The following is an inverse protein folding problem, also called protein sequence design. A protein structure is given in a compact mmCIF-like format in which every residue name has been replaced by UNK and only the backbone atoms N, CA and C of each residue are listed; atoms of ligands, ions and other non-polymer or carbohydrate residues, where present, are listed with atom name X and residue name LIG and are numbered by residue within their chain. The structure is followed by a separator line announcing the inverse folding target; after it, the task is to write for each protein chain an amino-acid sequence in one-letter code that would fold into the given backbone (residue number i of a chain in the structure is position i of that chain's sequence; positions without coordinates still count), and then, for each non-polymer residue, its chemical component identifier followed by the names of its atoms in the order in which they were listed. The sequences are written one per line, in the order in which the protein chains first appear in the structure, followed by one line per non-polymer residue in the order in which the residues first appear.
data_IF_279314635055
#
_entry.id   IF_279314635055
#
_cell.length_a   1.000
_cell.length_b   1.000
_cell.length_c   1.000
_cell.angle_alpha   90.00
_cell.angle_beta   90.00
_cell.angle_gamma   90.00
#
_symmetry.space_group_name_H-M   'P 1'
#
loop_
_entity.id
_entity.type
_entity.pdbx_description
1 polymer ?
#
# COMPACT_ATOMS: atom_id res chain seq x y z
N UNK A 1 24.17 -10.37 25.65
CA UNK A 1 23.62 -9.19 26.85
C UNK A 1 22.42 -8.14 25.98
N UNK A 2 22.73 -7.66 25.09
CA UNK A 2 21.31 -6.86 25.30
C UNK A 2 20.64 -7.66 24.72
N UNK A 3 19.90 -8.79 23.72
CA UNK A 3 19.16 -9.74 23.82
C UNK A 3 18.17 -10.16 25.16
N UNK A 4 19.12 -10.59 26.48
CA UNK A 4 18.88 -10.96 27.79
C UNK A 4 18.23 -9.91 28.52
N UNK A 5 18.98 -8.26 28.27
CA UNK A 5 18.15 -7.20 28.69
C UNK A 5 17.04 -6.95 28.26
N UNK A 6 16.63 -7.01 26.98
CA UNK A 6 15.75 -7.23 26.43
C UNK A 6 14.29 -8.29 26.55
N UNK A 7 14.83 -9.49 27.06
CA UNK A 7 14.20 -10.22 27.77
C UNK A 7 13.48 -10.91 29.51
N UNK A 8 14.67 -9.96 29.67
CA UNK A 8 14.56 -9.33 30.90
C UNK A 8 13.49 -8.72 31.43
N UNK A 9 13.86 -6.91 30.66
CA UNK A 9 13.16 -5.81 30.04
C UNK A 9 11.17 -6.37 30.11
N UNK A 10 10.96 -7.07 29.23
CA UNK A 10 9.67 -8.10 28.72
C UNK A 10 9.34 -8.91 29.68
N UNK A 11 10.33 -9.52 30.66
CA UNK A 11 9.43 -10.33 31.94
C UNK A 11 8.67 -9.23 33.21
N UNK A 12 10.17 -8.39 33.49
CA UNK A 12 9.69 -7.19 34.58
C UNK A 12 8.86 -5.93 34.11
N UNK A 13 8.90 -5.60 33.49
CA UNK A 13 8.22 -4.14 32.84
C UNK A 13 6.90 -4.58 32.15
N UNK A 14 6.53 -5.50 30.96
CA UNK A 14 5.88 -5.70 30.18
C UNK A 14 4.87 -6.52 30.40
N UNK A 15 5.34 -7.46 31.45
CA UNK A 15 3.79 -8.64 31.66
C UNK A 15 3.79 -8.03 32.66
N UNK A 16 4.19 -7.19 33.90
CA UNK A 16 3.74 -6.95 35.22
C UNK A 16 2.84 -5.67 35.16
N UNK A 17 3.22 -4.61 34.37
CA UNK A 17 2.44 -3.39 33.86
C UNK A 17 0.69 -3.19 33.71
N UNK A 18 0.34 -2.08 34.15
CA UNK A 18 -0.88 -1.82 33.45
C UNK A 18 -0.61 -1.73 32.45
N UNK A 19 -2.37 -2.20 32.06
CA UNK A 19 -2.38 -2.02 30.39
C UNK A 19 -1.81 -0.62 29.53
N UNK A 20 -2.34 0.19 29.86
CA UNK A 20 -1.91 1.69 29.34
C UNK A 20 0.05 1.82 29.30
N UNK A 21 0.28 1.56 30.43
CA UNK A 21 1.70 1.39 30.42
C UNK A 21 2.01 0.30 29.42
N UNK A 22 1.95 -1.11 29.63
CA UNK A 22 2.29 -1.79 28.37
C UNK A 22 1.99 -1.55 26.81
N UNK A 23 1.06 -0.68 26.56
CA UNK A 23 0.71 0.60 25.01
C UNK A 23 1.69 1.40 25.01
N UNK A 24 1.74 2.40 25.75
CA UNK A 24 2.96 3.53 25.28
C UNK A 24 4.38 2.86 25.61
N UNK A 25 4.93 1.90 26.37
CA UNK A 25 6.24 1.26 26.50
C UNK A 25 5.91 0.67 24.89
N UNK A 26 5.14 -0.37 24.48
CA UNK A 26 4.97 -0.94 22.79
C UNK A 26 5.28 0.08 21.96
N UNK A 27 4.45 1.33 22.01
CA UNK A 27 4.56 2.36 20.70
C UNK A 27 6.20 2.88 20.98
N UNK A 28 6.52 3.23 21.98
CA UNK A 28 7.73 3.34 22.42
C UNK A 28 8.99 2.51 21.65
N UNK A 29 8.73 1.11 22.15
CA UNK A 29 9.90 0.52 21.35
C UNK A 29 9.68 0.07 19.75
N UNK A 30 8.17 0.44 19.52
CA UNK A 30 8.12 0.00 17.83
C UNK A 30 8.74 1.28 17.57
N UNK A 31 8.57 2.95 17.69
CA UNK A 31 9.39 3.76 17.17
C UNK A 31 11.23 3.36 17.23
N UNK A 32 11.40 3.21 18.55
CA UNK A 32 12.58 3.06 18.83
C UNK A 32 13.29 1.80 17.76
N UNK A 33 12.80 0.68 17.50
CA UNK A 33 13.09 -0.32 16.85
C UNK A 33 12.84 0.10 15.46
N UNK A 34 11.65 0.57 14.58
CA UNK A 34 11.52 0.81 13.15
C UNK A 34 12.66 2.07 12.95
N UNK A 35 12.84 3.15 13.53
CA UNK A 35 14.02 4.18 13.58
C UNK A 35 15.18 3.63 13.38
N UNK A 36 15.86 3.00 14.50
CA UNK A 36 16.98 2.09 14.67
C UNK A 36 17.41 1.46 13.68
N UNK A 37 16.70 0.70 12.90
CA UNK A 37 16.74 0.22 11.49
C UNK A 37 16.96 0.67 10.20
N UNK A 38 16.91 1.86 10.70
CA UNK A 38 16.88 2.76 9.78
C UNK A 38 18.00 3.14 9.08
N UNK A 39 18.78 3.48 10.08
CA UNK A 39 20.37 3.70 10.13
C UNK A 39 21.49 2.22 9.25
N UNK A 40 20.77 1.17 9.67
CA UNK A 40 21.20 0.09 8.70
C UNK A 40 20.61 0.07 6.99
N UNK A 41 18.99 0.12 6.64
CA UNK A 41 18.72 -0.06 5.22
C UNK A 41 19.14 1.18 5.11
N UNK A 42 19.25 2.88 5.92
CA UNK A 42 20.24 3.63 4.54
C UNK A 42 21.87 3.52 4.10
N UNK A 43 22.35 2.60 5.07
CA UNK A 43 23.83 2.28 4.47
C UNK A 43 23.71 1.57 3.12
N UNK A 44 22.37 0.66 2.86
CA UNK A 44 22.34 -0.26 1.89
C UNK A 44 21.71 0.51 1.12
N UNK A 45 21.08 1.58 0.70
CA UNK A 45 20.29 2.10 0.03
C UNK A 45 18.75 1.98 -0.32
N UNK A 46 18.27 1.20 0.52
CA UNK A 46 16.97 0.87 0.82
C UNK A 46 16.05 1.73 1.59
N UNK A 47 14.55 1.80 1.02
CA UNK A 47 13.64 2.47 1.64
C UNK A 47 13.60 2.26 3.30
N UNK A 48 13.32 3.20 3.93
CA UNK A 48 12.97 3.36 4.90
C UNK A 48 11.54 2.23 5.40
N UNK A 49 10.66 2.11 4.70
CA UNK A 49 9.19 1.11 4.50
C UNK A 49 10.35 -0.74 4.96
N UNK A 50 11.06 -0.91 4.06
CA UNK A 50 11.91 -1.47 4.84
C UNK A 50 12.50 -2.43 5.99
N UNK A 51 13.23 -1.37 6.43
CA UNK A 51 13.46 -1.34 7.85
C UNK A 51 12.59 -1.38 8.79
N UNK A 52 10.90 -0.76 8.50
CA UNK A 52 9.71 -0.75 9.30
C UNK A 52 9.14 -2.11 9.54
N UNK A 53 9.25 -2.60 8.49
CA UNK A 53 8.20 -4.01 8.45
C UNK A 53 9.33 -5.22 9.29
N UNK A 54 10.91 -5.12 8.33
CA UNK A 54 11.95 -5.45 9.35
C UNK A 54 11.61 -5.78 10.73
N UNK A 55 11.46 -4.77 11.03
CA UNK A 55 12.14 -4.39 13.22
C UNK A 55 10.46 -5.09 13.31
N UNK A 56 9.26 -4.96 12.72
CA UNK A 56 8.00 -5.61 13.33
C UNK A 56 8.35 -7.18 13.23
N UNK A 57 9.09 -7.68 12.34
CA UNK A 57 9.73 -9.03 12.55
C UNK A 57 10.35 -9.39 13.31
N UNK A 58 11.17 -8.68 13.67
CA UNK A 58 12.04 -9.06 14.60
C UNK A 58 11.60 -8.94 16.14
N UNK A 59 11.24 -7.77 16.69
CA UNK A 59 10.70 -7.41 17.99
C UNK A 59 9.14 -8.21 18.34
N UNK A 60 8.46 -8.81 17.10
CA UNK A 60 7.11 -9.73 16.77
C UNK A 60 7.06 -10.87 17.62
N UNK A 61 6.70 -11.69 17.72
CA UNK A 61 6.02 -12.93 18.44
C UNK A 61 6.86 -14.24 18.11
N UNK A 62 7.57 -13.61 16.66
CA UNK A 62 8.16 -15.00 15.94
C UNK A 62 9.73 -14.34 16.30
N UNK A 63 10.06 -13.40 16.53
CA UNK A 63 11.47 -12.98 16.78
C UNK A 63 11.99 -12.91 18.40
N UNK A 64 11.99 -11.87 18.77
CA UNK A 64 12.07 -11.13 20.33
C UNK A 64 10.89 -10.91 21.09
N UNK A 65 9.54 -11.41 20.52
CA UNK A 65 8.20 -11.19 21.28
C UNK A 65 8.38 -10.31 22.39
N UNK A 66 8.35 -9.27 21.80
CA UNK A 66 8.98 -8.02 22.68
C UNK A 66 7.21 -7.60 22.73
N UNK A 67 6.63 -7.28 21.68
CA UNK A 67 4.98 -7.00 21.64
C UNK A 67 4.14 -7.96 22.03
N UNK A 68 3.19 -8.07 22.83
CA UNK A 68 1.80 -8.79 22.48
C UNK A 68 1.19 -8.95 21.95
N UNK A 69 0.47 -9.69 21.64
CA UNK A 69 -0.70 -10.30 20.92
C UNK A 69 -2.12 -9.43 20.94
N UNK A 70 -2.16 -9.09 22.23
CA UNK A 70 -3.23 -8.17 22.85
C UNK A 70 -3.22 -6.57 21.60
N UNK A 71 -1.76 -6.15 22.02
CA UNK A 71 -1.42 -4.68 21.76
C UNK A 71 -1.60 -4.89 19.87
N UNK A 72 -1.29 -5.94 19.31
CA UNK A 72 -1.37 -6.08 17.86
C UNK A 72 -2.60 -5.90 17.48
N UNK A 73 -3.95 -6.89 18.42
CA UNK A 73 -5.20 -6.54 18.15
C UNK A 73 -5.75 -5.34 18.58
N UNK A 74 -5.68 -4.92 19.55
CA UNK A 74 -6.53 -3.18 20.29
C UNK A 74 -5.53 -2.08 19.25
N UNK A 75 -4.28 -2.67 18.49
CA UNK A 75 -4.26 -1.17 17.20
C UNK A 75 -4.30 -0.89 16.28
N UNK A 76 -5.46 -1.62 15.36
CA UNK A 76 -5.98 -2.13 13.97
C UNK A 76 -6.25 -1.23 13.64
N UNK A 77 -6.84 0.06 14.71
CA UNK A 77 -7.34 1.41 13.86
C UNK A 77 -5.80 2.41 13.10
N UNK A 78 -4.37 1.70 13.72
CA UNK A 78 -3.36 2.07 13.06
C UNK A 78 -3.62 2.04 11.73
N UNK A 79 -3.96 0.91 11.07
CA UNK A 79 -4.27 0.74 9.50
C UNK A 79 -5.27 2.25 8.59
N UNK A 80 -6.15 1.88 9.41
CA UNK A 80 -7.37 3.05 8.51
C UNK A 80 -6.20 4.39 8.75
N UNK A 81 -6.24 4.93 9.70
CA UNK A 81 -5.08 6.27 10.57
C UNK A 81 -4.09 6.20 8.97
N UNK A 82 -3.44 4.94 8.59
CA UNK A 82 -2.56 5.46 7.92
C UNK A 82 -2.92 5.08 6.42
N UNK A 83 -3.93 4.33 6.27
CA UNK A 83 -4.41 4.54 4.74
C UNK A 83 -5.10 5.57 4.10
N UNK A 84 -5.36 6.18 4.94
CA UNK A 84 -6.42 7.46 4.90
C UNK A 84 -5.18 8.61 4.58
N UNK A 85 -4.14 9.14 5.18
CA UNK A 85 -3.55 9.79 5.07
C UNK A 85 -2.25 9.43 3.98
N UNK A 86 -1.88 8.02 3.17
CA UNK A 86 -1.42 7.39 1.93
C UNK A 86 -2.69 7.95 1.22
N UNK A 87 -3.51 7.33 0.96
CA UNK A 87 -4.79 7.83 0.04
C UNK A 87 -4.57 9.01 -0.33
N UNK A 88 -5.20 10.16 0.91
CA UNK A 88 -4.90 11.73 0.92
C UNK A 88 -3.73 12.08 -0.32
N UNK A 89 -2.83 11.30 0.17
CA UNK A 89 -1.29 12.25 -0.11
C UNK A 89 -1.46 11.66 -1.61
N UNK A 90 -1.87 10.77 -1.87
CA UNK A 90 -1.79 10.20 -3.57
C UNK A 90 -2.68 10.83 -4.32
N UNK A 91 -3.60 10.98 -3.62
CA UNK A 91 -4.94 12.44 -4.76
C UNK A 91 -4.64 13.60 -5.52
N UNK A 92 -3.09 14.05 -4.40
CA UNK A 92 -2.16 15.01 -5.15
C UNK A 92 -2.18 14.46 -6.40
N UNK A 93 -1.62 13.53 -6.55
CA UNK A 93 -1.04 12.99 -8.11
C UNK A 93 -2.08 12.97 -9.32
N UNK A 94 -3.65 13.85 -8.94
CA UNK A 94 -4.36 13.69 -9.61
C UNK A 94 -4.90 15.12 -10.28
N UNK A 95 -3.92 16.45 -10.04
CA UNK A 95 -3.80 17.17 -10.14
C UNK A 95 -3.94 17.81 -11.99
N UNK A 96 -5.15 18.47 -11.98
CA UNK A 96 -5.33 18.23 -13.40
C UNK A 96 -4.20 18.95 -14.81
N UNK A 97 -3.66 19.49 -14.36
CA UNK A 97 -2.60 20.68 -14.69
C UNK A 97 -1.28 19.30 -15.20
N UNK A 98 -0.67 18.50 -14.77
CA UNK A 98 -0.21 17.62 -14.45
C UNK A 98 -1.17 16.34 -15.92
N UNK A 99 -1.95 16.53 -15.60
CA UNK A 99 -2.46 15.69 -16.36
C UNK A 99 -3.02 15.77 -17.68
N UNK A 100 -3.04 17.66 -18.51
CA UNK A 100 -3.44 17.64 -19.61
C UNK A 100 -2.43 17.25 -20.87
N UNK A 101 -1.56 16.78 -20.90
CA UNK A 101 -0.79 16.55 -21.81
C UNK A 101 -0.65 14.93 -21.91
N UNK A 102 -0.91 13.92 -22.84
CA UNK A 102 -0.65 12.28 -22.75
C UNK A 102 -1.06 11.72 -21.54
N UNK A 103 -2.27 12.15 -21.04
CA UNK A 103 -3.25 11.21 -20.18
C UNK A 103 -4.07 10.44 -20.39
N UNK A 104 -4.25 10.36 -21.68
CA UNK A 104 -4.62 9.10 -22.87
C UNK A 104 -3.96 8.14 -22.90
N UNK A 105 -2.85 7.99 -23.77
CA UNK A 105 -1.76 6.91 -23.73
C UNK A 105 -1.11 6.57 -22.53
N UNK A 106 -0.83 7.28 -21.81
CA UNK A 106 -0.52 7.19 -19.91
C UNK A 106 -1.51 5.84 -19.37
N UNK A 107 -2.96 6.74 -19.40
CA UNK A 107 -4.33 5.57 -18.97
C UNK A 107 -4.42 4.07 -19.37
N UNK A 108 -4.10 4.17 -21.03
CA UNK A 108 -4.07 3.16 -21.77
C UNK A 108 -3.15 2.11 -21.18
N UNK A 109 -1.95 3.03 -20.42
CA UNK A 109 -1.05 2.21 -20.32
C UNK A 109 -1.12 1.42 -19.03
N UNK A 110 -1.40 2.24 -18.25
CA UNK A 110 -1.64 1.97 -16.65
C UNK A 110 -3.14 0.72 -16.85
N UNK A 111 -4.15 1.14 -17.56
CA UNK A 111 -5.22 -0.42 -17.87
C UNK A 111 -4.42 -1.08 -17.91
N UNK A 112 -3.96 -1.29 -19.27
CA UNK A 112 -3.03 -2.72 -19.54
C UNK A 112 -2.18 -3.29 -19.12
N UNK A 113 -1.39 -2.32 -18.38
CA UNK A 113 -0.34 -2.93 -17.07
C UNK A 113 -0.97 -3.48 -15.89
N UNK A 114 -1.81 -2.77 -15.48
CA UNK A 114 -2.46 -3.13 -14.40
C UNK A 114 -3.69 -4.34 -14.35
N UNK A 115 -3.88 -4.06 -15.28
CA UNK A 115 -5.52 -5.00 -15.48
C UNK A 115 -4.84 -7.00 -16.21
N UNK A 116 -3.76 -6.57 -16.97
CA UNK A 116 -2.92 -7.46 -17.77
C UNK A 116 -2.53 -8.35 -16.09
N UNK A 117 -1.63 -7.38 -15.19
CA UNK A 117 -1.10 -8.01 -14.69
C UNK A 117 -2.13 -8.64 -13.54
N UNK A 118 -3.14 -8.18 -12.79
CA UNK A 118 -3.99 -8.91 -12.29
C UNK A 118 -4.60 -10.14 -12.92
N UNK A 119 -4.83 -10.15 -14.45
CA UNK A 119 -5.72 -11.18 -15.09
C UNK A 119 -5.18 -12.33 -14.87
N UNK A 120 -3.63 -11.95 -15.60
CA UNK A 120 -2.41 -12.92 -15.07
C UNK A 120 -1.88 -13.89 -14.03
N UNK A 121 -2.17 -13.08 -12.56
CA UNK A 121 -2.04 -13.40 -11.68
C UNK A 121 -3.57 -14.47 -11.06
N UNK A 122 -4.24 -13.90 -11.01
CA UNK A 122 -5.70 -14.39 -11.11
C UNK A 122 -5.95 -16.07 -11.86
N UNK A 123 -5.28 -15.90 -12.97
CA UNK A 123 -4.90 -17.28 -14.11
C UNK A 123 -3.97 -17.95 -13.50
N UNK A 124 -3.07 -18.00 -12.97
CA UNK A 124 -2.26 -18.56 -12.27
C UNK A 124 -2.81 -18.61 -11.13
N UNK A 125 -3.26 -18.11 -10.08
CA UNK A 125 -3.66 -18.85 -8.76
C UNK A 125 -4.93 -19.65 -9.04
N UNK A 126 -5.75 -19.57 -9.88
CA UNK A 126 -6.91 -20.00 -9.96
C UNK A 126 -7.27 -21.37 -10.56
N UNK A 127 -6.01 -21.26 -11.50
CA UNK A 127 -6.47 -22.48 -12.84
C UNK A 127 -5.13 -23.34 -12.80
N UNK A 128 -3.95 -22.40 -11.98
CA UNK A 128 -2.48 -23.42 -12.52
C UNK A 128 -2.40 -23.96 -10.86
N UNK A 129 -2.70 -22.67 -9.53
CA UNK A 129 -2.57 -23.47 -8.78
C UNK A 129 -3.59 -23.83 -7.40
N UNK A 130 -5.03 -23.71 -8.32
CA UNK A 130 -6.30 -24.19 -7.69
C UNK A 130 -6.43 -23.60 -7.05
N UNK A 131 -6.26 -22.21 -6.37
CA UNK A 131 -7.03 -21.55 -4.97
C UNK A 131 -8.17 -21.16 -5.16
N UNK A 132 -8.64 -20.88 -3.51
CA UNK A 132 -10.48 -21.13 -3.77
C UNK A 132 -10.37 -19.23 -4.15
N UNK A 133 -11.74 -18.68 -4.93
CA UNK A 133 -11.94 -17.84 -5.46
C UNK A 133 -11.55 -16.49 -5.22
N UNK A 134 -12.23 -16.65 -3.55
CA UNK A 134 -12.23 -15.19 -3.09
C UNK A 134 -10.29 -14.49 -2.82
N UNK A 135 -9.74 -15.85 -2.64
CA UNK A 135 -8.36 -15.69 -2.24
C UNK A 135 -7.45 -15.17 -3.49
N UNK A 136 -8.02 -15.61 -4.74
CA UNK A 136 -7.24 -15.38 -6.04
C UNK A 136 -7.90 -14.17 -6.68
N UNK A 137 -9.12 -13.63 -6.19
CA UNK A 137 -9.13 -12.42 -6.73
C UNK A 137 -8.80 -11.24 -6.16
N UNK A 138 -8.61 -11.44 -4.91
CA UNK A 138 -8.21 -10.13 -3.60
C UNK A 138 -6.71 -10.65 -4.10
N UNK A 139 -5.70 -11.31 -4.32
CA UNK A 139 -3.98 -11.40 -4.00
C UNK A 139 -4.27 -10.73 -5.66
N UNK A 140 -4.90 -11.06 -6.76
CA UNK A 140 -4.71 -10.37 -8.38
C UNK A 140 -4.85 -9.35 -8.31
N UNK A 141 -5.82 -8.69 -7.79
CA UNK A 141 -5.98 -7.25 -8.01
C UNK A 141 -4.60 -6.39 -6.87
N UNK A 142 -4.77 -6.97 -5.60
CA UNK A 142 -3.34 -6.83 -5.44
C UNK A 142 -1.96 -6.53 -6.10
N UNK A 143 -2.09 -7.54 -6.63
CA UNK A 143 -0.86 -7.60 -7.83
C UNK A 143 -0.72 -6.42 -8.71
N UNK A 144 -1.82 -5.69 -9.09
CA UNK A 144 -1.49 -4.80 -9.75
C UNK A 144 -0.98 -3.16 -9.53
N UNK A 145 -1.03 -2.74 -7.95
CA UNK A 145 -0.16 -2.00 -7.41
C UNK A 145 0.91 -1.62 -7.86
N UNK A 146 1.37 -0.18 -7.96
CA UNK A 146 2.77 0.12 -7.52
C UNK A 146 3.11 0.84 -6.71
N UNK A 147 4.68 0.84 -6.37
CA UNK A 147 4.88 2.19 -5.35
C UNK A 147 5.48 3.38 -5.62
N UNK A 148 4.87 4.34 -5.92
CA UNK A 148 4.87 5.92 -6.19
C UNK A 148 6.42 5.92 -5.45
N UNK A 149 6.21 6.40 -4.42
CA UNK A 149 7.26 6.70 -3.29
C UNK A 149 8.91 6.20 -4.27
N UNK A 150 8.87 5.17 -4.17
CA UNK A 150 10.34 4.52 -4.26
C UNK A 150 10.94 4.97 -5.92
N UNK A 151 9.98 5.10 -6.81
CA UNK A 151 10.47 5.56 -8.45
C UNK A 151 10.22 6.76 -8.24
N UNK A 152 9.88 7.91 -7.81
CA UNK A 152 9.26 9.05 -7.40
C UNK A 152 11.07 9.35 -7.29
N UNK A 153 11.22 8.90 -5.92
CA UNK A 153 12.48 9.04 -4.84
C UNK A 153 13.60 8.92 -5.87
N UNK A 154 13.83 7.57 -6.68
CA UNK A 154 14.48 7.52 -7.50
C UNK A 154 14.90 8.06 -8.70
N UNK A 155 13.88 8.96 -9.16
CA UNK A 155 13.91 9.99 -10.13
C UNK A 155 14.63 11.13 -9.79
N UNK A 156 14.11 11.70 -8.32
CA UNK A 156 14.17 13.13 -7.91
C UNK A 156 15.92 12.90 -7.24
N UNK A 157 16.31 11.77 -6.82
CA UNK A 157 18.06 11.50 -6.41
C UNK A 157 18.81 11.46 -7.91
N UNK A 158 18.59 11.04 -8.97
CA UNK A 158 19.03 10.98 -10.16
C UNK A 158 18.43 12.48 -11.10
N UNK A 159 18.08 13.27 -10.47
CA UNK A 159 17.77 14.33 -10.96
C UNK A 159 17.23 13.88 -12.59
N UNK A 160 16.94 12.91 -12.83
CA UNK A 160 16.25 11.86 -14.06
C UNK A 160 15.27 13.27 -14.57
N UNK A 161 14.84 13.24 -15.75
CA UNK A 161 13.89 14.25 -16.59
C UNK A 161 13.86 13.71 -18.11
N UNK A 162 12.72 13.90 -18.72
CA UNK A 162 12.45 13.71 -20.13
C UNK A 162 11.07 12.79 -20.90
N UNK A 163 11.20 12.45 -21.64
CA UNK A 163 9.72 12.37 -22.13
C UNK A 163 9.61 10.57 -20.92
N UNK A 164 10.27 10.16 -20.54
CA UNK A 164 10.07 8.59 -20.21
C UNK A 164 9.46 9.03 -18.79
N UNK A 165 10.09 9.96 -18.41
CA UNK A 165 9.50 9.97 -16.80
C UNK A 165 8.96 10.95 -16.42
N UNK A 166 8.23 11.65 -17.66
CA UNK A 166 6.70 12.33 -17.87
C UNK A 166 5.61 11.29 -17.97
N UNK A 167 6.08 9.99 -19.17
CA UNK A 167 5.32 8.98 -18.53
C UNK A 167 4.77 8.14 -17.92
N UNK A 168 6.09 7.63 -17.05
CA UNK A 168 6.22 6.70 -15.92
C UNK A 168 5.64 7.79 -15.20
N UNK A 169 5.75 8.98 -14.23
CA UNK A 169 4.96 9.29 -13.61
C UNK A 169 3.29 9.67 -13.95
N UNK A 170 2.88 10.16 -14.79
CA UNK A 170 1.46 9.58 -15.28
C UNK A 170 1.19 8.19 -15.16
N UNK A 171 1.98 7.29 -15.75
CA UNK A 171 1.42 6.07 -15.50
C UNK A 171 1.19 5.58 -13.55
N UNK A 172 2.15 5.86 -12.74
CA UNK A 172 2.09 6.00 -11.15
C UNK A 172 0.98 6.26 -10.80
N UNK A 173 0.43 7.70 -11.13
CA UNK A 173 -0.58 8.20 -10.95
C UNK A 173 -1.89 7.75 -11.09
N UNK A 174 -2.23 7.15 -12.67
CA UNK A 174 -3.30 6.62 -13.15
C UNK A 174 -3.24 4.85 -12.08
N UNK A 175 -2.28 3.99 -12.15
CA UNK A 175 -1.83 2.71 -11.47
C UNK A 175 -2.78 2.22 -10.72
N UNK A 176 -2.40 3.42 -9.45
CA UNK A 176 -2.75 3.39 -7.97
C UNK A 176 -4.52 3.45 -7.89
N UNK A 177 -4.98 4.25 -8.80
CA UNK A 177 -6.16 4.39 -8.76
C UNK A 177 -7.10 3.40 -9.31
N UNK A 178 -6.61 2.78 -10.63
CA UNK A 178 -7.34 1.59 -11.49
C UNK A 178 -6.65 0.25 -10.41
N UNK A 179 -5.60 -0.08 -9.67
CA UNK A 179 -5.78 -1.01 -8.88
C UNK A 179 -7.03 -0.76 -7.42
N UNK A 180 -6.68 0.36 -7.09
CA UNK A 180 -7.59 0.72 -5.72
C UNK A 180 -9.26 0.65 -6.13
N UNK A 181 -9.95 1.07 -7.45
CA UNK A 181 -11.21 0.47 -7.69
C UNK A 181 -10.66 -0.96 -8.04
N UNK A 182 -10.03 -1.69 -8.59
CA UNK A 182 -10.19 -3.12 -8.57
C UNK A 182 -9.87 -3.93 -7.34
N UNK A 183 -9.07 -3.62 -6.84
CA UNK A 183 -9.09 -4.42 -5.26
C UNK A 183 -10.54 -3.99 -4.42
N UNK A 184 -11.13 -2.85 -4.47
CA UNK A 184 -12.49 -2.82 -3.77
C UNK A 184 -13.66 -3.66 -4.45
N UNK A 185 -13.18 -3.66 -6.11
CA UNK A 185 -14.43 -4.41 -6.50
C UNK A 185 -14.14 -5.67 -5.90
N UNK A 186 -13.07 -6.32 -6.20
CA UNK A 186 -12.33 -7.88 -6.14
C UNK A 186 -12.81 -8.45 -4.29
N UNK A 187 -12.22 -7.05 -3.29
CA UNK A 187 -12.73 -7.70 -1.91
C UNK A 187 -14.49 -7.86 -1.97
N UNK A 188 -14.80 -6.88 -2.74
CA UNK A 188 -16.44 -7.20 -2.66
C UNK A 188 -17.07 -8.25 -2.83
N UNK A 189 -16.75 -8.38 -4.38
CA UNK A 189 -17.41 -9.98 -4.42
C UNK A 189 -16.64 -11.23 -4.16
N UNK A 190 -15.59 -11.08 -3.54
CA UNK A 190 -14.89 -12.61 -2.48
C UNK A 190 -15.82 -12.09 -1.47
N UNK A 191 -16.52 -11.19 -0.32
CA UNK A 191 -17.14 -11.47 0.56
C UNK A 191 -18.55 -11.94 0.29
N UNK A 192 -18.87 -11.50 -0.93
CA UNK A 192 -20.15 -12.04 -1.07
C UNK A 192 -20.26 -13.13 -1.56
N UNK A 193 -18.91 -14.19 -2.55
CA UNK A 193 -18.92 -15.35 -2.33
C UNK A 193 -19.13 -15.92 -0.97
N UNK A 194 -18.22 -15.82 -0.44
CA UNK A 194 -18.11 -15.98 1.07
C UNK A 194 -19.11 -16.65 2.27
N UNK A 195 -20.15 -15.25 1.88
CA UNK A 195 -21.61 -15.43 2.56
C UNK A 195 -22.85 -16.44 2.14
N UNK A 196 -21.86 -17.21 0.93
CA UNK A 196 -23.00 -18.41 0.47
C UNK A 196 -24.30 -17.95 -0.22
N UNK A 197 -24.34 -16.75 -0.36
CA UNK A 197 -25.76 -16.06 -1.30
C UNK A 197 -25.39 -14.93 -2.53
N UNK A 198 -25.15 -15.68 -3.66
CA UNK A 198 -24.20 -14.85 -4.21
C UNK A 198 -25.51 -14.35 -5.18
N UNK A 199 -25.71 -13.13 -5.12
CA UNK A 199 -27.53 -12.11 -5.96
C UNK A 199 -26.39 -10.92 -6.57
N UNK A 200 -27.11 -10.73 -7.42
CA UNK A 200 -26.18 -9.79 -8.82
C UNK A 200 -26.43 -8.29 -7.56
N UNK A 201 -27.47 -8.35 -6.65
CA UNK A 201 -26.71 -7.52 -5.52
C UNK A 201 -25.85 -7.34 -4.84
N UNK A 202 -25.22 -8.30 -4.69
CA UNK A 202 -23.60 -8.59 -3.64
C UNK A 202 -22.63 -8.08 -4.35
N UNK A 203 -22.68 -7.62 -5.59
CA UNK A 203 -21.92 -7.23 -7.05
C UNK A 203 -22.26 -5.76 -7.39
N UNK A 204 -23.57 -5.29 -7.24
CA UNK A 204 -23.56 -4.31 -7.33
C UNK A 204 -23.73 -3.20 -6.06
N UNK A 205 -24.24 -3.70 -5.42
CA UNK A 205 -24.22 -2.64 -3.78
C UNK A 205 -22.75 -2.28 -3.39
N UNK A 206 -21.82 -2.94 -3.74
CA UNK A 206 -20.47 -2.40 -3.19
C UNK A 206 -19.79 -1.80 -4.18
N UNK A 207 -20.31 -1.26 -5.45
CA UNK A 207 -19.89 -0.62 -6.56
C UNK A 207 -20.29 0.92 -6.50
N UNK A 208 -21.83 0.57 -5.77
CA UNK A 208 -22.80 2.14 -5.76
C UNK A 208 -21.93 2.32 -4.72
N UNK A 209 -21.76 1.59 -3.38
CA UNK A 209 -20.82 2.23 -2.09
C UNK A 209 -19.63 2.52 -2.37
N UNK A 210 -18.61 2.32 -3.18
CA UNK A 210 -17.78 2.16 -3.66
C UNK A 210 -18.01 4.33 -4.26
N UNK A 211 -18.90 4.27 -5.61
CA UNK A 211 -19.10 5.61 -6.06
C UNK A 211 -19.43 6.24 -4.88
N UNK A 212 -20.14 6.16 -3.64
CA UNK A 212 -21.32 7.01 -2.85
C UNK A 212 -20.05 7.24 -1.95
N UNK A 213 -18.89 6.72 -1.58
CA UNK A 213 -17.58 6.58 -0.99
C UNK A 213 -16.95 7.86 -1.58
N UNK A 214 -16.70 7.85 -2.61
CA UNK A 214 -15.76 8.91 -3.45
C UNK A 214 -16.89 9.90 -3.81
N UNK A 215 -17.84 10.37 -4.04
CA UNK A 215 -18.06 11.40 -4.03
C UNK A 215 -18.36 11.75 -2.82
N UNK A 216 -18.81 10.95 -1.79
CA UNK A 216 -18.38 11.52 -0.39
C UNK A 216 -16.86 11.81 0.16
N UNK A 217 -16.40 11.64 -0.43
CA UNK A 217 -14.93 12.23 -0.02
C UNK A 217 -14.50 13.16 -0.81
N UNK A 218 -14.52 13.54 -1.88
CA UNK A 218 -15.27 14.56 -3.17
C UNK A 218 -15.75 15.96 -2.25
N UNK A 219 -16.80 15.54 -1.87
CA UNK A 219 -17.24 17.04 -1.24
C UNK A 219 -16.94 16.87 0.29
N UNK A 220 -16.22 16.22 0.56
CA UNK A 220 -15.24 16.65 1.84
C UNK A 220 -13.58 17.13 1.59
N UNK A 221 -13.55 17.29 0.20
CA UNK A 221 -12.77 18.04 -0.34
C UNK A 221 -12.59 19.42 -0.90
N UNK A 222 -14.28 19.63 -0.95
CA UNK A 222 -14.59 20.71 -0.34
C UNK A 222 -14.28 21.52 0.01
N UNK A 223 -15.10 20.80 1.44
CA UNK A 223 -15.14 21.42 2.89
C UNK A 223 -13.91 21.60 3.48
N UNK A 224 -13.11 20.47 2.91
CA UNK A 224 -11.27 20.98 3.38
C UNK A 224 -11.09 22.10 2.67
N UNK A 225 -11.47 22.85 1.12
CA UNK A 225 -10.76 23.94 1.36
C UNK A 225 -11.62 25.03 1.53
N UNK A 226 -12.77 25.07 2.14
CA UNK A 226 -13.75 26.32 2.79
C UNK A 226 -13.36 26.48 4.17
N UNK A 227 -12.65 25.19 4.94
CA UNK A 227 -12.28 24.82 6.25
C UNK A 227 -10.89 25.62 6.48
N UNK A 228 -9.98 25.56 5.02
CA UNK A 228 -8.10 25.78 4.54
C UNK A 228 -8.26 26.90 4.01
N UNK A 229 -8.88 28.18 4.53
CA UNK A 229 -8.83 29.63 3.58
C UNK A 229 -6.79 29.93 3.57
N UNK A 230 -6.68 30.60 2.78
CA UNK A 230 -5.01 30.77 2.85
C UNK A 230 -4.42 31.58 3.59
N UNK A 231 -4.89 31.94 4.66
CA UNK A 231 -4.36 32.51 6.18
C UNK A 231 -4.01 31.76 7.31
N UNK A 232 -4.56 30.75 6.89
CA UNK A 232 -4.84 29.72 8.49
C UNK A 232 -3.32 29.56 8.52
N UNK A 233 -2.33 29.44 9.46
CA UNK A 233 -1.23 28.83 9.83
C UNK A 233 -1.13 27.69 9.55
N UNK A 234 -0.14 27.36 8.98
CA UNK A 234 0.57 25.52 9.13
C UNK A 234 -0.22 24.55 10.11
N UNK A 235 -0.02 24.33 11.01
CA UNK A 235 -0.26 23.97 12.04
C UNK A 235 -2.05 23.57 12.64
N UNK A 236 -2.50 24.79 12.15
CA UNK A 236 -4.12 24.62 12.37
C UNK A 236 -4.54 23.80 11.06
N UNK A 237 -3.39 24.10 10.04
CA UNK A 237 -3.97 23.22 8.69
C UNK A 237 -3.83 21.92 8.75
N UNK A 238 -2.84 21.21 9.74
CA UNK A 238 -2.47 19.75 9.87
C UNK A 238 -3.67 19.58 10.83
N UNK A 239 -4.42 20.17 11.66
CA UNK A 239 -5.23 19.60 12.58
C UNK A 239 -6.33 19.38 11.83
N UNK A 240 -7.12 19.99 10.81
CA UNK A 240 -8.14 20.28 10.14
C UNK A 240 -8.55 19.06 9.13
N UNK A 241 -6.89 19.41 8.38
CA UNK A 241 -6.78 17.86 7.85
C UNK A 241 -6.88 16.33 8.50
N UNK A 242 -6.29 16.02 9.18
CA UNK A 242 -6.07 15.15 10.27
C UNK A 242 -7.40 14.87 10.58
N UNK A 243 -8.52 15.68 11.43
CA UNK A 243 -9.95 15.48 11.83
C UNK A 243 -10.64 15.44 10.67
N UNK A 244 -10.50 15.83 9.65
CA UNK A 244 -11.34 15.69 8.69
C UNK A 244 -11.13 13.84 8.26
N UNK A 245 -10.31 13.88 7.66
CA UNK A 245 -9.55 12.08 7.46
C UNK A 245 -10.45 10.98 8.37
N UNK A 246 -9.03 11.49 9.50
CA UNK A 246 -9.69 10.73 11.18
C UNK A 246 -11.59 10.43 10.66
N UNK A 247 -12.16 11.57 10.58
CA UNK A 247 -13.79 11.45 11.22
C UNK A 247 -14.33 10.60 9.44
N UNK A 248 -13.99 11.10 8.73
CA UNK A 248 -14.30 10.23 7.20
C UNK A 248 -13.76 8.59 7.41
N UNK A 249 -12.46 8.53 7.77
CA UNK A 249 -12.09 7.63 8.16
C UNK A 249 -12.86 6.48 9.41
N UNK A 250 -13.53 6.99 10.35
CA UNK A 250 -14.61 6.56 11.18
C UNK A 250 -15.66 6.49 10.76
N UNK A 251 -16.55 7.28 10.36
CA UNK A 251 -18.20 7.11 9.27
C UNK A 251 -17.98 5.55 8.67
N UNK A 252 -16.67 5.79 7.19
CA UNK A 252 -16.41 4.91 6.89
C UNK A 252 -16.26 3.34 7.61
N UNK A 253 -15.54 3.35 8.92
CA UNK A 253 -14.97 2.06 9.32
C UNK A 253 -16.69 1.44 10.20
N UNK A 254 -17.36 2.81 10.60
CA UNK A 254 -18.93 2.34 11.08
C UNK A 254 -19.90 1.60 10.30
N UNK A 255 -19.74 1.97 8.57
CA UNK A 255 -20.27 1.37 7.64
C UNK A 255 -19.68 0.12 6.86
N UNK A 256 -18.34 -0.41 7.98
CA UNK A 256 -17.34 -1.51 7.37
C UNK A 256 -17.00 -1.50 5.93
N UNK A 257 -16.78 -0.25 5.33
CA UNK A 257 -16.32 0.11 4.51
C UNK A 257 -14.99 0.49 3.98
N UNK A 258 -13.73 0.73 3.18
CA UNK A 258 -12.93 1.24 2.91
C UNK A 258 -13.03 2.68 2.95
N UNK A 259 -12.35 3.61 3.71
CA UNK A 259 -12.14 5.14 3.62
C UNK A 259 -11.05 5.17 2.75
N UNK A 260 -10.46 4.57 1.58
CA UNK A 260 -8.82 4.33 1.04
C UNK A 260 -9.41 5.62 0.03
N UNK A 261 -10.47 4.36 -0.99
CA UNK A 261 -10.98 5.55 -2.38
C UNK A 261 -11.84 7.38 -2.24
N UNK A 262 -12.18 7.18 -0.85
CA UNK A 262 -12.85 8.16 -0.66
C UNK A 262 -11.79 9.37 -0.17
N UNK A 263 -10.80 9.00 0.73
CA UNK A 263 -9.95 9.95 0.92
C UNK A 263 -8.95 10.08 -0.33
N UNK A 264 -8.93 9.35 -0.90
CA UNK A 264 -7.76 9.91 -2.23
C UNK A 264 -8.98 10.53 -2.99
N UNK A 265 -9.99 10.54 -3.13
CA UNK A 265 -10.74 11.64 -3.86
C UNK A 265 -11.02 13.12 -3.03
N UNK A 266 -10.93 13.06 -1.75
CA UNK A 266 -10.62 14.40 -1.00
C UNK A 266 -9.70 14.74 -1.56
N UNK A 267 -8.58 13.95 -1.43
CA UNK A 267 -6.89 14.73 -2.07
C UNK A 267 -6.97 15.60 -3.31
N UNK A 268 -7.37 14.32 -4.68
CA UNK A 268 -7.15 14.85 -5.80
C UNK A 268 -8.87 15.60 -5.91
N UNK A 269 -9.81 16.01 -4.82
CA UNK A 269 -10.43 17.67 -5.04
C UNK A 269 -9.90 18.67 -4.74
N UNK A 270 -10.07 18.52 -3.46
CA UNK A 270 -8.63 19.95 -2.92
C UNK A 270 -7.40 20.12 -3.82
N UNK A 271 -6.48 19.34 -4.40
CA UNK A 271 -5.85 20.19 -5.03
C UNK A 271 -6.03 20.29 -6.23
N UNK A 272 -6.73 20.15 -6.75
CA UNK A 272 -7.56 20.94 -8.06
C UNK A 272 -8.24 22.04 -7.83
N UNK A 273 -9.24 22.30 -6.63
CA UNK A 273 -9.40 23.64 -6.54
C UNK A 273 -8.76 24.60 -5.96
N UNK A 274 -7.89 23.87 -4.46
CA UNK A 274 -6.77 24.90 -3.86
C UNK A 274 -5.53 25.30 -5.19
N UNK A 275 -5.25 23.64 -6.08
CA UNK A 275 -3.81 24.42 -6.24
C UNK A 275 -2.45 24.15 -4.94
N UNK A 276 -3.42 24.06 -3.80
CA UNK A 276 -2.36 23.95 -2.63
C UNK A 276 -1.36 22.70 -2.42
N UNK A 277 -0.35 22.44 -3.07
CA UNK A 277 0.55 21.26 -2.66
C UNK A 277 1.31 21.61 -1.48
N UNK A 278 1.36 23.00 -0.81
CA UNK A 278 2.12 22.46 0.58
C UNK A 278 1.38 22.09 1.36
N UNK A 279 -0.33 21.40 1.67
CA UNK A 279 -0.75 21.30 2.49
C UNK A 279 -0.10 19.83 2.53
N UNK A 280 -0.22 18.80 1.20
CA UNK A 280 0.38 17.59 0.94
C UNK A 280 1.90 17.81 1.51
N UNK A 281 2.73 18.36 1.50
CA UNK A 281 3.78 18.56 1.72
C UNK A 281 4.30 18.56 3.39
N UNK A 282 3.21 19.14 4.15
CA UNK A 282 3.02 19.11 5.45
C UNK A 282 2.31 17.90 5.73
N UNK A 283 1.63 17.69 5.33
CA UNK A 283 0.67 16.05 5.64
C UNK A 283 1.85 14.66 5.85
N UNK A 284 2.69 14.86 4.18
CA UNK A 284 3.82 13.90 3.97
C UNK A 284 5.15 14.41 5.25
N UNK A 285 5.59 16.02 5.73
CA UNK A 285 6.23 15.44 6.87
C UNK A 285 5.63 15.05 8.41
N UNK A 286 4.50 15.14 8.36
CA UNK A 286 4.01 14.86 9.98
C UNK A 286 3.57 12.97 9.63
N UNK A 287 3.26 12.54 8.71
CA UNK A 287 2.63 11.01 8.72
C UNK A 287 3.84 10.06 9.01
N UNK A 288 5.26 10.46 8.67
CA UNK A 288 6.29 9.00 9.06
C UNK A 288 5.79 8.75 10.36
N UNK A 289 5.79 8.96 11.35
CA UNK A 289 5.97 8.35 12.54
C UNK A 289 4.74 7.15 12.73
N UNK A 290 3.40 7.76 12.41
CA UNK A 290 2.14 7.40 12.06
C UNK A 290 2.45 5.91 11.33
N UNK A 291 2.93 6.26 9.74
CA UNK A 291 3.20 5.12 8.67
C UNK A 291 4.24 3.67 9.65
N UNK A 292 5.18 4.65 10.35
CA UNK A 292 6.34 3.80 11.15
C UNK A 292 5.66 2.79 12.00
N UNK A 293 4.36 3.37 12.50
CA UNK A 293 3.64 2.17 13.89
C UNK A 293 2.84 1.51 12.51
N UNK A 294 2.56 2.09 11.95
CA UNK A 294 1.49 1.22 10.95
C UNK A 294 2.45 -0.15 10.34
N UNK A 295 3.49 -0.21 9.56
CA UNK A 295 4.68 -0.86 8.96
C UNK A 295 4.92 -1.52 9.55
N UNK A 296 5.60 -1.21 10.67
CA UNK A 296 6.19 -1.87 12.52
C UNK A 296 5.31 -3.18 12.45
N UNK A 297 3.69 -2.30 12.61
CA UNK A 297 2.68 -3.22 13.12
C UNK A 297 2.00 -4.40 12.05
N UNK A 298 2.10 -4.12 10.58
CA UNK A 298 2.07 -5.12 9.11
C UNK A 298 3.43 -5.98 9.28
N UNK A 299 4.62 -5.85 10.24
CA UNK A 299 5.93 -6.64 9.83
C UNK A 299 5.66 -7.91 11.78
N UNK A 300 5.16 -7.04 12.54
CA UNK A 300 4.14 -8.20 13.74
C UNK A 300 3.34 -9.12 13.34
N UNK A 301 2.39 -8.48 12.46
CA UNK A 301 1.22 -9.48 11.86
C UNK A 301 1.80 -10.76 10.95
N UNK A 302 3.48 -10.54 10.41
CA UNK A 302 3.79 -10.85 9.94
C UNK A 302 4.12 -12.74 10.78
N UNK A 303 3.74 -13.38 9.88
CA UNK A 303 3.74 -15.18 10.55
C UNK A 303 5.25 -15.72 9.73
N UNK A 304 6.11 -15.79 10.11
CA UNK A 304 7.42 -16.42 9.69
C UNK A 304 7.45 -17.69 9.89
N UNK A 305 7.22 -17.85 10.77
CA UNK A 305 6.59 -19.98 11.25
C UNK A 305 6.00 -20.11 10.33
N UNK A 306 5.09 -19.69 9.77
CA UNK A 306 4.10 -20.28 8.11
C UNK A 306 4.51 -20.12 7.09
N UNK A 307 5.69 -19.18 6.91
CA UNK A 307 6.44 -19.40 5.59
C UNK A 307 7.27 -20.07 5.44
N UNK A 308 8.07 -20.52 5.99
CA UNK A 308 9.05 -21.18 6.50
C UNK A 308 9.39 -22.84 6.87
N UNK A 309 8.11 -22.86 7.64
CA UNK A 309 7.86 -24.09 7.58
C UNK A 309 6.50 -24.89 7.47
N UNK A 310 6.33 -24.48 6.27
CA UNK A 310 5.36 -24.96 5.64
C UNK A 310 3.92 -25.27 6.47
N UNK A 311 3.97 -24.64 7.31
CA UNK A 311 3.08 -24.90 8.80
C UNK A 311 1.70 -24.04 8.09
N UNK A 312 1.90 -23.36 7.79
CA UNK A 312 0.59 -22.14 7.00
C UNK A 312 0.56 -22.56 5.20
N UNK A 313 -0.80 -23.19 4.32
CA UNK A 313 -0.86 -23.64 3.13
C UNK A 313 -2.26 -22.87 2.78
N UNK A 314 -2.25 -22.20 1.84
CA UNK A 314 -3.88 -21.50 0.85
C UNK A 314 -4.21 -23.12 0.60
N UNK A 315 -5.25 -23.97 0.01
CA UNK A 315 -5.47 -25.13 -0.37
C UNK A 315 -4.30 -26.26 -0.59
N UNK A 316 -3.63 -26.64 -0.12
CA UNK A 316 -2.34 -27.21 -0.29
C UNK A 316 -1.14 -26.83 -1.01
N UNK A 317 -1.51 -25.65 -1.29
CA UNK A 317 -0.03 -24.78 -1.25
C UNK A 317 0.96 -24.11 -0.23
N UNK A 318 1.73 -24.32 -0.15
CA UNK A 318 2.96 -23.75 0.62
C UNK A 318 2.90 -22.08 0.49
N UNK A 319 2.80 -21.29 1.70
CA UNK A 319 3.03 -20.10 1.62
C UNK A 319 3.99 -20.14 0.30
N UNK A 320 5.50 -20.35 0.71
CA UNK A 320 6.89 -19.85 0.36
C UNK A 320 6.51 -20.17 -1.51
N UNK A 321 5.60 -20.85 -1.84
CA UNK A 321 5.41 -21.40 -2.54
C UNK A 321 4.89 -19.84 -3.59
N UNK A 322 3.29 -19.89 -2.97
CA UNK A 322 2.83 -18.54 -3.02
C UNK A 322 3.62 -16.98 -3.51
N UNK A 323 4.40 -16.78 -2.70
CA UNK A 323 5.35 -15.78 -2.49
C UNK A 323 6.36 -15.55 -3.38
N UNK A 324 6.70 -16.60 -3.87
CA UNK A 324 7.51 -17.24 -4.88
C UNK A 324 6.85 -16.53 -6.16
N UNK A 325 5.81 -17.61 -6.78
CA UNK A 325 4.50 -17.10 -7.70
C UNK A 325 4.35 -15.94 -8.21
N UNK A 326 3.68 -15.20 -6.40
CA UNK A 326 3.48 -13.69 -6.67
C UNK A 326 4.52 -12.42 -7.40
N UNK A 327 5.69 -12.87 -6.37
CA UNK A 327 6.72 -12.50 -7.21
C UNK A 327 7.22 -12.54 -8.67
N UNK A 328 7.21 -13.64 -9.15
CA UNK A 328 7.70 -13.91 -10.56
C UNK A 328 6.59 -13.31 -11.55
N UNK A 329 5.07 -13.75 -10.87
CA UNK A 329 4.24 -13.46 -12.01
C UNK A 329 3.85 -12.35 -12.20
N UNK A 330 3.94 -11.55 -10.80
CA UNK A 330 3.62 -9.66 -10.94
C UNK A 330 4.42 -9.51 -11.76
N UNK A 331 6.07 -9.61 -11.26
CA UNK A 331 6.87 -9.21 -12.49
C UNK A 331 6.68 -9.34 -13.72
N UNK A 332 6.64 -10.82 -14.06
CA UNK A 332 5.87 -11.01 -15.79
C UNK A 332 5.01 -9.80 -16.24
N UNK A 333 3.90 -9.88 -15.37
CA UNK A 333 2.34 -9.19 -16.06
C UNK A 333 2.84 -7.71 -15.83
N UNK A 334 3.25 -7.00 -15.04
CA UNK A 334 3.55 -5.66 -15.12
C UNK A 334 4.44 -5.18 -15.84
N UNK A 335 5.43 -6.35 -15.99
CA UNK A 335 6.62 -5.68 -17.32
C UNK A 335 6.07 -5.99 -18.60
N UNK A 336 5.31 -7.39 -19.06
CA UNK A 336 4.80 -7.10 -20.30
C UNK A 336 3.47 -6.51 -20.80
N UNK A 337 2.52 -6.35 -19.63
CA UNK A 337 1.43 -5.53 -19.50
C UNK A 337 1.73 -4.28 -19.83
N UNK A 338 2.38 -3.14 -19.25
CA UNK A 338 3.38 -1.78 -19.85
C UNK A 338 3.46 -2.06 -21.19
N UNK A 339 4.32 -2.88 -21.76
CA UNK A 339 5.35 -3.39 -22.90
C UNK A 339 3.81 -3.47 -23.85
N UNK A 340 3.01 -3.78 -23.47
CA UNK A 340 1.65 -4.00 -24.69
C UNK A 340 0.98 -2.41 -24.80
N UNK A 341 0.69 -2.00 -23.48
CA UNK A 341 0.01 -0.34 -23.19
C UNK A 341 0.88 0.34 -24.10
N UNK A 342 2.27 0.23 -23.86
CA UNK A 342 3.60 1.42 -24.79
C UNK A 342 3.17 1.21 -26.64
N UNK A 343 3.15 0.02 -26.35
CA UNK A 343 3.13 -0.74 -28.51
C UNK A 343 1.60 -0.28 -28.79
N UNK A 344 0.81 -0.14 -27.98
CA UNK A 344 -0.72 -0.09 -28.76
C UNK A 344 -0.63 1.82 -28.66
N UNK A 345 -0.23 2.19 -27.77
CA UNK A 345 0.35 3.93 -27.65
C UNK A 345 1.02 4.31 -28.21
N UNK A 346 2.16 4.02 -28.92
CA UNK A 346 3.04 4.28 -30.36
C UNK A 346 4.03 4.76 -29.46
N UNK A 347 4.27 4.89 -28.24
CA UNK A 347 5.47 5.15 -27.25
C UNK A 347 6.97 4.68 -28.09
N UNK A 348 8.09 5.09 -27.78
CA UNK A 348 8.98 4.88 -28.28
C UNK A 348 9.51 3.80 -27.63
N UNK A 349 10.92 3.52 -28.30
CA UNK A 349 11.39 1.95 -27.89
C UNK A 349 12.38 1.89 -26.50
N UNK A 350 12.32 2.76 -25.92
CA UNK A 350 13.20 3.48 -24.82
C UNK A 350 12.38 3.23 -23.82
N UNK A 351 10.81 3.94 -24.28
CA UNK A 351 9.94 3.91 -23.41
C UNK A 351 9.54 2.82 -23.30
N UNK A 352 8.73 2.31 -24.55
CA UNK A 352 8.58 0.39 -24.10
C UNK A 352 9.24 -0.45 -23.56
N UNK A 353 10.65 -0.74 -24.00
CA UNK A 353 11.31 -1.35 -23.10
C UNK A 353 11.66 -1.60 -21.65
N UNK A 354 11.80 -0.27 -20.97
CA UNK A 354 12.28 0.16 -19.35
C UNK A 354 11.04 0.75 -18.51
N UNK A 355 9.54 0.71 -19.56
CA UNK A 355 8.21 1.50 -18.48
C UNK A 355 8.12 0.40 -17.27
N UNK A 356 8.25 -0.97 -18.08
CA UNK A 356 7.65 -1.73 -16.85
C UNK A 356 8.85 -2.20 -15.96
N UNK A 357 9.82 -1.97 -16.29
CA UNK A 357 11.05 -2.35 -15.24
C UNK A 357 11.09 -0.90 -13.69
N UNK A 358 10.49 0.51 -14.14
CA UNK A 358 10.18 1.24 -13.28
C UNK A 358 9.02 1.23 -12.73
N UNK A 359 8.00 0.21 -13.00
CA UNK A 359 6.99 -0.11 -12.14
C UNK A 359 6.99 -1.45 -11.60
N UNK A 360 8.66 -1.76 -11.45
CA UNK A 360 8.67 -2.93 -10.12
C UNK A 360 8.28 -2.30 -9.03
N UNK A 361 8.43 -2.04 -8.16
CA UNK A 361 8.47 -1.20 -7.22
C UNK A 361 7.11 -1.91 -6.66
N UNK A 362 7.27 -2.02 -4.95
CA UNK A 362 5.46 -2.13 -4.63
C UNK A 362 5.66 -2.62 -2.86
N UNK A 363 4.70 -1.86 -2.26
CA UNK A 363 5.06 -1.90 -1.28
C UNK A 363 3.77 -0.72 -0.38
N UNK A 364 4.01 0.45 -0.11
CA UNK A 364 2.82 0.89 0.78
C UNK A 364 1.41 0.61 0.56
N UNK A 365 1.25 1.08 -0.74
CA UNK A 365 -0.30 0.54 -0.70
C UNK A 365 -0.74 -0.92 -0.79
N UNK A 366 0.05 -1.60 -1.42
CA UNK A 366 -0.16 -3.03 -1.64
C UNK A 366 -0.46 -3.33 0.22
N UNK A 367 0.23 -3.25 1.11
CA UNK A 367 0.23 -3.76 2.13
C UNK A 367 -0.60 -3.42 2.94
N UNK A 368 -0.87 -1.82 2.91
CA UNK A 368 -2.36 -1.27 3.21
C UNK A 368 -3.42 -2.19 2.93
N UNK A 369 -3.73 -2.20 1.52
CA UNK A 369 -5.04 -2.97 0.81
C UNK A 369 -4.64 -4.55 1.27
N UNK A 370 -3.78 -5.42 1.74
CA UNK A 370 -3.36 -6.64 2.56
C UNK A 370 -4.10 -6.75 3.69
N UNK A 371 -3.49 -5.65 4.31
CA UNK A 371 -3.91 -5.66 5.75
C UNK A 371 -5.28 -5.49 6.32
N UNK A 372 -5.87 -4.62 4.72
CA UNK A 372 -7.63 -4.62 4.80
C UNK A 372 -8.26 -5.78 4.23
N UNK A 373 -7.75 -6.58 3.62
CA UNK A 373 -8.33 -7.83 3.27
C UNK A 373 -8.49 -8.64 4.31
N UNK A 374 -7.34 -8.31 4.65
CA UNK A 374 -6.67 -9.88 5.82
C UNK A 374 -8.07 -9.60 6.94
N UNK A 375 -8.32 -8.02 7.03
CA UNK A 375 -9.46 -7.89 8.44
C UNK A 375 -10.63 -8.03 7.82
N UNK A 376 -11.12 -8.26 6.92
CA UNK A 376 -12.78 -8.23 6.01
C UNK A 376 -12.24 -9.67 5.76
N UNK A 377 -11.49 -10.48 5.54
CA UNK A 377 -11.83 -12.11 5.22
C UNK A 377 -11.68 -12.55 6.73
N UNK A 378 -11.06 -12.04 7.20
CA UNK A 378 -10.60 -12.87 9.03
C UNK A 378 -10.03 -13.98 8.28
N UNK A 379 -9.63 -14.95 9.98
CA UNK A 379 -9.33 -16.16 9.79
C UNK A 379 -7.75 -16.38 9.48
N UNK A 380 -7.68 -17.72 9.15
CA UNK A 380 -6.07 -18.31 8.48
C UNK A 380 -5.91 -17.81 7.12
N UNK A 381 -7.15 -17.37 6.27
CA UNK A 381 -7.35 -16.91 4.87
C UNK A 381 -6.66 -15.60 4.45
N UNK A 382 -7.34 -14.82 5.50
CA UNK A 382 -6.67 -13.21 5.62
C UNK A 382 -5.64 -13.31 5.59
N UNK A 383 -4.70 -13.35 6.77
CA UNK A 383 -3.69 -13.92 7.91
C UNK A 383 -2.71 -14.48 6.48
N UNK A 384 -2.98 -15.07 5.69
CA UNK A 384 -2.09 -15.35 4.44
C UNK A 384 -2.10 -14.93 3.32
N UNK A 385 -2.97 -14.17 3.29
CA UNK A 385 -2.74 -12.54 2.31
C UNK A 385 -2.07 -11.88 2.28
N UNK A 386 -1.87 -11.42 3.69
CA UNK A 386 -1.09 -10.33 4.26
C UNK A 386 0.10 -10.84 4.34
N UNK A 387 0.31 -11.53 4.94
CA UNK A 387 1.84 -12.93 4.87
C UNK A 387 2.48 -12.64 3.33
N UNK A 388 1.52 -13.02 2.78
CA UNK A 388 1.80 -13.01 1.21
C UNK A 388 2.43 -11.74 0.00
N UNK A 389 1.60 -10.90 0.67
CA UNK A 389 1.87 -9.79 0.32
C UNK A 389 3.20 -8.67 0.95
N UNK A 390 2.79 -8.92 2.09
CA UNK A 390 4.17 -8.24 3.25
C UNK A 390 5.54 -8.87 2.84
N UNK A 391 5.82 -10.39 3.03
CA UNK A 391 6.58 -10.80 2.22
C UNK A 391 7.30 -10.48 0.77
N UNK A 392 6.45 -10.51 -0.49
CA UNK A 392 6.93 -10.20 -1.32
C UNK A 392 7.10 -8.97 -1.19
N UNK A 393 6.50 -7.89 -0.88
CA UNK A 393 7.00 -6.23 -0.41
C UNK A 393 7.94 -6.07 -0.10
N UNK A 394 8.24 -6.92 0.78
CA UNK A 394 10.02 -7.17 1.31
C UNK A 394 10.91 -7.17 -0.07
N UNK A 395 10.92 -8.11 -0.86
CA UNK A 395 11.64 -8.46 -2.14
C UNK A 395 11.52 -6.88 -2.41
N UNK A 396 10.18 -6.64 -3.18
CA UNK A 396 10.31 -6.07 -4.03
C UNK A 396 10.91 -4.79 -3.34
N UNK A 397 11.01 -3.76 -2.02
CA UNK A 397 11.56 -2.78 -1.30
C UNK A 397 12.99 -3.34 -2.01
N UNK A 398 13.74 -4.37 -2.00
CA UNK A 398 14.93 -4.89 -1.88
C UNK A 398 15.55 -4.66 -3.58
N UNK A 399 14.57 -4.68 -4.72
CA UNK A 399 15.05 -5.19 -5.85
C UNK A 399 14.46 -3.76 -6.49
N UNK A 400 13.54 -3.48 -6.49
CA UNK A 400 12.54 -2.35 -6.91
C UNK A 400 13.52 -1.09 -7.38
N UNK A 401 13.68 -0.08 -6.18
CA UNK A 401 14.91 0.82 -6.17
C UNK A 401 15.68 0.70 -7.57
N UNK A 402 16.22 -0.48 -7.75
CA UNK A 402 17.44 -0.90 -8.48
C UNK A 402 17.06 -0.95 -9.51
N UNK A 403 15.85 -1.31 -9.99
CA UNK A 403 15.75 -1.91 -11.52
C UNK A 403 14.65 -0.42 -11.72
N UNK A 404 14.31 0.27 -10.79
CA UNK A 404 13.79 1.44 -11.47
C UNK A 404 15.10 2.55 -11.45
N UNK A 405 16.36 2.79 -11.21
CA UNK A 405 17.25 3.15 -11.36
C UNK A 405 18.13 2.67 -12.48
N UNK A 406 17.98 1.28 -12.92
CA UNK A 406 18.26 0.60 -13.83
C UNK A 406 17.06 1.27 -15.45
N UNK A 407 16.39 1.19 -15.20
CA UNK A 407 15.20 1.47 -16.11
C UNK A 407 15.34 3.43 -16.67
N UNK A 408 15.99 3.96 -15.63
CA UNK A 408 16.07 5.31 -15.89
C UNK A 408 17.47 5.40 -16.59
N UNK A 409 18.00 4.90 -16.30
CA UNK A 409 19.67 4.85 -16.86
C UNK A 409 19.49 4.04 -18.51
N UNK A 410 18.89 3.48 -18.76
CA UNK A 410 18.53 3.03 -20.34
C UNK A 410 17.43 3.81 -21.17
N UNK A 411 16.86 4.40 -20.25
CA UNK A 411 16.07 5.63 -21.19
C UNK A 411 16.80 6.38 -21.17
N UNK A 412 18.18 6.76 -20.75
CA UNK A 412 18.85 8.08 -20.98
C UNK A 412 18.13 9.28 -20.36
N UNK A 413 17.70 9.33 -19.27
CA UNK A 413 16.99 10.14 -18.62
C UNK A 413 18.12 11.11 -17.52
N UNK A 414 19.15 10.47 -17.30
CA UNK A 414 20.65 11.46 -16.26
C UNK A 414 21.78 10.57 -17.29
#
# INVERSE_FOLDING_TARGET
MIVNFLLLLRNSLLEQAPETTRIVMSLAIILLAGFGLTRITKLMRLPNVTAYIVSGVIIGPYGLNLISKEFIESTSFLSDVSLSLIAFSAGQFFKMKRLKRGIIPSSVIALTETLFCSLLMFIVCRFILRINLPFSLILSSIAGTTAPTSTIMTIRQKKAKGNFVYTLIQVIAVDDLISLLSFSISLSIAIGLMNHKFSMMDVFMPVMTNLIIIIAGGLQGVLLRFLLPDYRSEDNRLIIVLAILLGFSGICALYNVSPLLGCMSMGMVYINISKDEKLFEQVNIFSPPILMLFFVRSGLNFKMDGLFNNSMSVDSIPLTVLVLVYFVVRFAGKYTGAFIGCKITGKDDLTTKNLGLALFPQAGVAIALAAMASRSLGGSLGLSLETVVVATSILYEFIGPAMAKSALKRAKTY
#
